data_IF_612710576849
#
_entry.id   IF_612710576849
#
_cell.length_a   1.000
_cell.length_b   1.000
_cell.length_c   1.000
_cell.angle_alpha   90.00
_cell.angle_beta   90.00
_cell.angle_gamma   90.00
#
_symmetry.space_group_name_H-M   'P 1'
#
loop_
_entity.id
_entity.type
_entity.pdbx_description
1 polymer ?
#
# COMPACT_ATOMS: atom_id res chain seq x y z
N UNK A 1 -10.47 -7.99 56.08
CA UNK A 1 -9.72 -7.44 55.07
C UNK A 1 -9.05 -8.68 54.18
N UNK A 2 -8.42 -9.84 53.84
CA UNK A 2 -8.17 -10.53 53.24
C UNK A 2 -9.38 -11.32 52.17
N UNK A 3 -10.64 -11.14 52.51
CA UNK A 3 -11.63 -11.67 51.14
C UNK A 3 -12.42 -10.59 50.56
N UNK A 4 -12.02 -9.17 50.67
CA UNK A 4 -12.01 -8.50 50.05
C UNK A 4 -10.70 -7.99 48.86
N UNK A 5 -9.69 -8.44 49.71
CA UNK A 5 -8.69 -8.84 48.43
C UNK A 5 -8.50 -9.92 47.41
N UNK A 6 -9.35 -10.84 48.06
CA UNK A 6 -9.34 -11.96 47.17
C UNK A 6 -10.08 -11.76 45.99
N UNK A 7 -11.45 -11.23 46.48
CA UNK A 7 -12.91 -10.66 45.51
C UNK A 7 -12.18 -9.58 44.35
N UNK A 8 -11.29 -9.01 44.48
CA UNK A 8 -10.37 -7.66 44.04
C UNK A 8 -9.87 -8.34 43.10
N UNK A 9 -8.99 -9.32 43.27
CA UNK A 9 -8.18 -10.23 42.69
C UNK A 9 -8.57 -11.15 41.47
N UNK A 10 -10.07 -11.91 42.14
CA UNK A 10 -10.76 -12.61 40.94
C UNK A 10 -11.05 -11.95 40.01
N UNK A 11 -12.14 -10.34 40.15
CA UNK A 11 -12.34 -9.87 38.78
C UNK A 11 -11.28 -8.88 38.42
N UNK A 12 -10.35 -8.65 38.66
CA UNK A 12 -9.53 -8.26 37.77
C UNK A 12 -8.75 -9.47 36.91
N UNK A 13 -8.67 -10.69 37.13
CA UNK A 13 -8.59 -11.59 36.55
C UNK A 13 -9.43 -11.71 35.40
N UNK A 14 -10.91 -11.76 35.79
CA UNK A 14 -11.63 -11.71 34.80
C UNK A 14 -11.84 -10.99 33.93
N UNK A 15 -11.45 -9.26 34.51
CA UNK A 15 -11.63 -8.60 33.45
C UNK A 15 -10.42 -8.60 32.37
N UNK A 16 -9.27 -9.27 32.63
CA UNK A 16 -8.07 -9.43 32.30
C UNK A 16 -8.23 -10.40 31.16
N UNK A 17 -9.00 -11.50 31.64
CA UNK A 17 -9.49 -12.47 30.40
C UNK A 17 -10.16 -12.15 29.49
N UNK A 18 -11.24 -11.43 29.99
CA UNK A 18 -11.93 -10.52 29.27
C UNK A 18 -11.29 -9.71 27.66
N UNK A 19 -10.47 -8.79 28.41
CA UNK A 19 -9.41 -8.29 27.59
C UNK A 19 -8.64 -9.11 26.33
N UNK A 20 -8.27 -10.34 26.91
CA UNK A 20 -7.75 -11.00 26.45
C UNK A 20 -8.57 -11.98 25.16
N UNK A 21 -9.51 -12.33 25.43
CA UNK A 21 -10.41 -12.79 24.58
C UNK A 21 -10.81 -11.60 23.77
N UNK A 22 -11.28 -10.17 23.71
CA UNK A 22 -11.62 -9.40 22.77
C UNK A 22 -10.69 -8.66 22.31
N UNK A 23 -9.70 -9.12 22.38
CA UNK A 23 -8.09 -9.16 21.36
C UNK A 23 -7.71 -9.61 20.56
N UNK A 24 -8.09 -11.11 21.22
CA UNK A 24 -7.91 -12.54 19.99
C UNK A 24 -9.55 -12.26 19.11
N UNK A 25 -10.21 -12.39 19.58
CA UNK A 25 -11.58 -12.48 18.56
C UNK A 25 -11.26 -10.69 17.36
N UNK A 26 -10.99 -9.93 18.18
CA UNK A 26 -10.51 -8.67 17.41
C UNK A 26 -10.04 -9.01 15.78
N UNK A 27 -8.76 -9.85 16.17
CA UNK A 27 -7.84 -10.32 15.18
C UNK A 27 -8.24 -11.48 14.35
N UNK A 28 -9.12 -11.94 14.89
CA UNK A 28 -10.63 -12.83 13.71
C UNK A 28 -11.34 -12.14 12.81
N UNK A 29 -12.02 -10.63 13.45
CA UNK A 29 -13.21 -9.91 12.92
C UNK A 29 -12.21 -9.16 12.47
N UNK A 30 -11.10 -8.88 12.00
CA UNK A 30 -10.41 -7.43 11.19
C UNK A 30 -11.40 -7.82 10.23
N UNK A 31 -12.16 -6.88 9.56
CA UNK A 31 -12.86 -5.99 8.45
C UNK A 31 -12.17 -4.69 8.65
N UNK A 32 -12.17 -4.77 6.93
CA UNK A 32 -11.72 -3.13 6.74
C UNK A 32 -12.92 -2.61 6.75
N UNK A 33 -13.47 -1.54 6.73
CA UNK A 33 -14.81 -0.88 6.69
C UNK A 33 -14.39 0.32 6.19
N UNK A 34 -14.78 0.44 4.44
CA UNK A 34 -14.56 1.93 4.08
C UNK A 34 -15.60 2.83 4.41
N UNK A 35 -14.84 3.94 4.73
CA UNK A 35 -16.09 4.98 5.93
C UNK A 35 -16.25 6.21 4.88
N UNK A 36 -15.70 5.78 3.25
CA UNK A 36 -15.91 7.07 2.62
C UNK A 36 -17.19 7.32 2.02
N UNK A 37 -17.66 8.44 2.14
CA UNK A 37 -19.04 8.65 1.12
C UNK A 37 -19.04 8.04 -0.08
N UNK A 38 -18.44 8.01 -1.12
CA UNK A 38 -18.22 7.36 -2.26
C UNK A 38 -17.24 5.64 -2.28
N UNK A 39 -17.35 4.73 -1.37
CA UNK A 39 -16.69 3.81 -1.29
C UNK A 39 -15.32 3.62 -2.47
N UNK A 40 -14.77 4.48 -1.78
CA UNK A 40 -12.91 4.50 -3.37
C UNK A 40 -12.52 3.40 -2.67
N UNK A 41 -12.37 3.08 -1.18
CA UNK A 41 -11.26 1.80 -1.11
C UNK A 41 -12.15 0.81 -0.88
N UNK A 42 -12.96 0.37 -1.43
CA UNK A 42 -14.18 -0.92 -2.07
C UNK A 42 -13.72 -1.29 -3.16
N UNK A 43 -13.44 -2.69 -3.51
CA UNK A 43 -13.43 -2.88 -4.74
C UNK A 43 -14.45 -3.40 -5.27
N UNK A 44 -15.13 -3.24 -6.68
CA UNK A 44 -16.05 -3.62 -7.10
C UNK A 44 -16.34 -5.05 -7.71
N UNK A 45 -17.62 -5.32 -7.33
CA UNK A 45 -17.76 -6.78 -7.58
C UNK A 45 -16.88 -7.47 -8.64
N UNK A 46 -16.94 -6.67 -10.06
CA UNK A 46 -16.10 -6.75 -11.36
C UNK A 46 -14.31 -7.09 -10.74
N UNK A 47 -13.95 -6.25 -10.28
CA UNK A 47 -12.50 -5.98 -10.09
C UNK A 47 -11.99 -7.46 -9.25
N UNK A 48 -13.20 -7.55 -7.97
CA UNK A 48 -12.75 -9.17 -7.48
C UNK A 48 -13.01 -9.98 -7.99
N UNK A 49 -14.08 -9.97 -9.07
CA UNK A 49 -13.89 -12.03 -9.88
C UNK A 49 -12.58 -11.47 -10.76
N UNK A 50 -12.01 -10.19 -11.52
CA UNK A 50 -10.62 -10.59 -11.87
C UNK A 50 -9.97 -10.83 -10.91
N UNK A 51 -9.57 -10.24 -9.94
CA UNK A 51 -8.35 -10.97 -8.72
C UNK A 51 -8.31 -11.96 -8.50
N UNK A 52 -9.76 -12.86 -8.21
CA UNK A 52 -9.95 -14.31 -7.89
C UNK A 52 -9.44 -15.07 -9.06
N UNK A 53 -9.43 -14.82 -10.21
CA UNK A 53 -9.09 -15.41 -11.13
C UNK A 53 -7.38 -15.75 -11.14
N UNK A 54 -6.51 -14.90 -10.07
CA UNK A 54 -5.22 -14.97 -10.16
C UNK A 54 -4.87 -15.72 -9.32
N UNK A 55 -4.09 -16.84 -10.60
CA UNK A 55 -3.82 -17.98 -9.51
C UNK A 55 -2.59 -18.19 -9.67
N UNK A 56 -1.46 -17.20 -10.16
CA UNK A 56 -0.39 -17.16 -9.96
C UNK A 56 0.35 -16.24 -9.43
N UNK A 57 1.95 -16.07 -9.12
CA UNK A 57 2.22 -14.54 -8.68
C UNK A 57 2.47 -13.59 -8.74
N UNK A 58 1.74 -12.47 -8.90
CA UNK A 58 1.63 -11.22 -9.33
C UNK A 58 2.27 -9.95 -8.51
N UNK A 59 3.69 -9.81 -9.52
CA UNK A 59 4.11 -8.43 -8.84
C UNK A 59 4.36 -7.54 -9.20
N UNK A 60 3.88 -6.37 -8.54
CA UNK A 60 3.53 -4.98 -9.38
C UNK A 60 4.84 -4.20 -8.72
N UNK A 61 5.60 -3.85 -9.69
CA UNK A 61 6.60 -2.59 -9.01
C UNK A 61 6.24 -1.48 -9.73
N UNK A 62 6.07 -0.58 -8.63
CA UNK A 62 5.01 0.92 -9.30
C UNK A 62 6.59 2.13 -9.11
N UNK A 63 6.42 2.87 -10.11
CA UNK A 63 7.43 3.86 -10.26
C UNK A 63 7.53 4.99 -9.42
N UNK A 64 6.08 5.33 -8.44
CA UNK A 64 5.96 6.59 -7.96
C UNK A 64 6.96 6.48 -6.26
N UNK A 65 7.94 5.99 -6.49
CA UNK A 65 8.70 6.26 -5.26
C UNK A 65 9.81 7.74 -5.66
N UNK A 66 10.18 8.84 -4.39
CA UNK A 66 10.32 10.06 -4.58
C UNK A 66 10.00 11.25 -3.90
N UNK A 67 10.85 12.45 -4.40
CA UNK A 67 10.07 13.67 -3.63
C UNK A 67 9.26 14.18 -4.49
N UNK A 68 7.98 14.34 -4.59
CA UNK A 68 6.86 14.18 -4.97
C UNK A 68 6.27 15.74 -4.91
N UNK A 69 5.84 16.80 -6.16
CA UNK A 69 4.72 17.65 -5.55
C UNK A 69 3.50 17.13 -5.20
N UNK A 70 2.58 17.78 -4.16
CA UNK A 70 1.58 17.40 -3.45
C UNK A 70 0.43 16.33 -4.22
N UNK A 71 0.30 17.19 -5.83
CA UNK A 71 -0.70 15.70 -6.48
C UNK A 71 -0.34 14.88 -6.76
N UNK A 72 1.09 14.46 -6.81
CA UNK A 72 1.59 13.37 -7.22
C UNK A 72 2.45 12.36 -5.71
N UNK A 73 2.03 12.61 -5.07
CA UNK A 73 2.31 12.35 -3.67
C UNK A 73 0.73 11.51 -2.92
N UNK A 74 -0.17 12.78 -3.65
CA UNK A 74 -2.27 12.18 -3.60
C UNK A 74 -1.95 10.79 -4.33
N UNK A 75 -1.84 10.81 -5.44
CA UNK A 75 -1.70 9.86 -6.72
C UNK A 75 -0.54 8.48 -5.99
N UNK A 76 0.29 8.59 -5.42
CA UNK A 76 1.06 7.77 -4.70
C UNK A 76 0.54 7.34 -3.50
N UNK A 77 -0.46 8.34 -2.98
CA UNK A 77 -1.15 7.48 -1.73
C UNK A 77 -2.19 6.42 -2.00
N UNK A 78 -2.73 7.02 -3.23
CA UNK A 78 -4.35 6.64 -3.45
C UNK A 78 -3.96 5.06 -4.20
N UNK A 79 -2.45 5.34 -5.00
CA UNK A 79 -2.24 3.83 -5.94
C UNK A 79 -1.53 2.91 -4.44
N UNK A 80 -1.27 2.99 -3.27
CA UNK A 80 -0.93 2.67 -2.28
C UNK A 80 -1.86 1.83 -1.80
N UNK A 81 -2.72 2.39 -1.72
CA UNK A 81 -4.38 2.21 -1.14
C UNK A 81 -4.96 0.88 -1.71
N UNK A 82 -5.05 1.52 -3.15
CA UNK A 82 -5.75 0.43 -3.94
C UNK A 82 -5.27 -0.97 -4.25
N UNK A 83 -3.56 -1.05 -4.41
CA UNK A 83 -3.12 -1.99 -4.57
C UNK A 83 -2.68 -2.75 -2.81
N UNK A 84 -3.03 -2.33 -1.81
CA UNK A 84 -3.16 -3.16 -0.70
C UNK A 84 -4.34 -3.50 -0.15
N UNK A 85 -5.40 -2.82 -0.72
CA UNK A 85 -6.64 -3.52 -1.17
C UNK A 85 -6.82 -4.92 -1.99
N UNK A 86 -6.09 -4.99 -3.49
CA UNK A 86 -6.02 -6.24 -4.18
C UNK A 86 -4.74 -7.50 -2.84
N UNK A 87 -3.72 -6.47 -2.77
CA UNK A 87 -2.70 -7.91 -1.93
C UNK A 87 -4.17 -8.24 -0.85
N UNK A 88 -4.97 -7.49 -0.36
CA UNK A 88 -5.34 -8.01 0.96
C UNK A 88 -6.77 -8.71 0.66
N UNK A 89 -7.23 -8.99 -0.93
CA UNK A 89 -8.41 -9.67 -0.83
C UNK A 89 -7.20 -11.19 -1.87
N UNK A 90 -6.21 -10.82 -2.68
CA UNK A 90 -5.68 -12.03 -2.76
C UNK A 90 -4.22 -12.00 -2.63
N UNK A 91 -3.93 -13.20 -1.82
CA UNK A 91 -2.52 -12.89 -1.25
C UNK A 91 -1.37 -13.62 -2.30
N UNK A 92 -1.77 -13.71 -3.47
CA UNK A 92 -1.03 -13.51 -4.98
C UNK A 92 -0.50 -12.22 -5.28
N UNK A 93 -1.15 -11.23 -5.35
CA UNK A 93 -0.50 -9.88 -5.47
C UNK A 93 0.07 -9.29 -4.44
N UNK A 94 1.45 -9.10 -4.95
CA UNK A 94 2.32 -8.32 -4.30
C UNK A 94 2.66 -7.12 -4.89
N UNK A 95 3.00 -5.69 -4.48
CA UNK A 95 3.36 -4.37 -4.85
C UNK A 95 5.22 -4.03 -4.09
N UNK A 96 5.76 -3.46 -4.95
CA UNK A 96 6.02 -2.54 -4.40
C UNK A 96 6.56 -0.81 -4.89
N UNK A 97 6.79 0.15 -4.11
CA UNK A 97 7.30 1.17 -4.93
C UNK A 97 8.92 1.52 -4.60
N UNK A 98 8.91 1.50 -6.37
CA UNK A 98 10.85 1.92 -6.65
C UNK A 98 10.56 3.26 -7.21
N UNK A 99 11.68 3.77 -6.77
CA UNK A 99 12.55 4.90 -7.42
C UNK A 99 13.67 4.19 -8.18
N UNK A 100 13.46 4.27 -9.97
CA UNK A 100 13.84 3.93 -10.85
C UNK A 100 15.16 4.16 -11.30
N UNK A 101 15.18 5.21 -10.86
CA UNK A 101 16.65 5.90 -10.54
C UNK A 101 17.19 6.45 -9.80
N UNK A 102 18.08 5.27 -8.71
CA UNK A 102 18.42 5.02 -6.93
C UNK A 102 19.65 5.64 -7.45
N UNK A 103 20.97 5.64 -8.49
CA UNK A 103 21.87 6.31 -9.10
C UNK A 103 22.03 7.47 -9.90
N UNK A 104 22.19 8.22 -10.15
CA UNK A 104 22.44 9.14 -10.97
C UNK A 104 23.01 8.63 -12.24
N UNK A 105 24.72 8.02 -11.83
CA UNK A 105 24.88 6.95 -12.76
C UNK A 105 24.26 6.41 -13.76
N UNK A 106 23.21 5.41 -13.05
CA UNK A 106 22.73 4.83 -14.04
C UNK A 106 21.29 5.53 -14.75
N UNK A 107 21.10 6.70 -14.61
CA UNK A 107 19.92 7.46 -14.90
C UNK A 107 19.79 7.46 -16.47
N UNK A 108 21.15 7.68 -17.48
CA UNK A 108 20.69 7.09 -18.56
C UNK A 108 20.29 6.17 -19.54
N UNK A 109 20.97 5.07 -19.09
CA UNK A 109 20.80 3.75 -18.76
C UNK A 109 18.93 3.46 -18.65
N UNK A 110 18.61 3.61 -17.53
CA UNK A 110 17.39 3.56 -17.18
C UNK A 110 16.63 4.27 -17.79
N UNK A 111 16.79 5.51 -18.45
CA UNK A 111 15.39 6.15 -18.97
C UNK A 111 15.84 5.57 -20.61
N UNK A 112 16.52 5.15 -21.17
CA UNK A 112 16.60 3.90 -22.52
C UNK A 112 15.90 3.39 -22.30
N UNK A 113 16.14 2.20 -21.50
CA UNK A 113 15.21 1.24 -21.17
C UNK A 113 13.84 1.43 -20.90
N UNK A 114 13.56 2.68 -20.10
CA UNK A 114 12.40 2.61 -20.46
C UNK A 114 11.19 3.39 -21.57
N UNK A 115 12.11 4.33 -22.02
CA UNK A 115 11.85 4.68 -23.02
C UNK A 115 11.42 3.80 -24.48
N UNK A 116 12.23 2.47 -24.27
CA UNK A 116 12.69 1.48 -25.37
C UNK A 116 11.27 0.78 -24.90
N UNK A 117 10.49 0.72 -23.57
CA UNK A 117 9.13 0.12 -23.09
C UNK A 117 7.89 0.87 -24.04
N UNK A 118 8.54 1.85 -24.15
CA UNK A 118 7.15 3.00 -24.25
C UNK A 118 7.10 3.90 -22.73
N UNK A 119 7.51 3.91 -21.32
CA UNK A 119 7.21 4.16 -20.45
C UNK A 119 8.26 5.46 -20.42
N UNK A 120 7.43 6.40 -20.74
CA UNK A 120 8.24 7.98 -20.86
C UNK A 120 7.41 8.49 -19.21
N UNK A 121 9.07 9.48 -19.39
CA UNK A 121 9.07 10.34 -17.69
C UNK A 121 8.42 11.33 -18.03
N UNK A 122 7.73 12.03 -17.35
CA UNK A 122 7.30 13.56 -16.93
C UNK A 122 8.32 14.20 -15.86
N UNK A 123 8.62 15.06 -16.36
CA UNK A 123 9.29 16.17 -15.29
C UNK A 123 8.29 17.52 -14.65
N UNK A 124 8.47 17.02 -13.34
CA UNK A 124 7.95 18.25 -12.69
C UNK A 124 8.80 18.83 -11.90
N UNK A 125 7.92 20.10 -11.23
CA UNK A 125 8.54 21.34 -10.64
C UNK A 125 8.36 20.85 -8.92
N UNK A 126 9.57 20.66 -8.43
CA UNK A 126 9.19 20.44 -6.65
C UNK A 126 9.90 22.06 -6.09
N UNK A 127 8.95 22.60 -5.21
CA UNK A 127 9.30 23.87 -4.75
C UNK A 127 9.47 23.47 -3.05
N UNK A 128 10.74 23.12 -2.72
CA UNK A 128 10.31 23.52 -1.11
C UNK A 128 11.61 24.39 -0.43
N UNK A 129 11.49 25.12 0.17
CA UNK A 129 12.06 25.86 1.56
C UNK A 129 12.38 27.58 0.23
N UNK A 130 11.38 27.51 -0.43
CA UNK A 130 11.65 28.74 -1.94
C UNK A 130 12.67 28.27 -2.65
N UNK A 131 13.18 27.24 -2.86
CA UNK A 131 13.61 26.26 -3.98
C UNK A 131 12.84 25.30 -4.80
N UNK A 132 12.78 25.78 -6.24
CA UNK A 132 12.62 25.13 -7.55
C UNK A 132 13.87 24.19 -7.89
N UNK A 133 13.39 22.73 -7.91
CA UNK A 133 14.35 22.02 -8.40
C UNK A 133 12.68 20.92 -9.47
N UNK A 134 13.36 20.70 -10.64
CA UNK A 134 12.68 19.85 -11.22
C UNK A 134 12.98 18.45 -11.05
N UNK A 135 12.38 17.50 -10.95
CA UNK A 135 12.66 16.09 -10.60
C UNK A 135 11.96 15.46 -12.04
N UNK A 136 12.45 13.97 -12.04
CA UNK A 136 11.66 13.41 -12.84
C UNK A 136 11.05 11.99 -12.69
N UNK A 137 9.71 12.04 -12.58
CA UNK A 137 9.12 11.21 -12.13
C UNK A 137 8.17 9.86 -13.52
N UNK A 138 8.45 8.73 -12.97
CA UNK A 138 7.82 7.63 -13.95
C UNK A 138 6.30 7.37 -13.61
N UNK A 139 5.05 7.92 -14.31
CA UNK A 139 3.96 7.49 -13.60
C UNK A 139 3.05 6.41 -14.51
N UNK A 140 4.20 5.29 -13.76
CA UNK A 140 3.80 3.79 -14.48
C UNK A 140 3.97 2.69 -13.79
N UNK A 141 3.62 1.64 -13.73
CA UNK A 141 3.81 0.49 -12.97
C UNK A 141 4.11 -0.87 -14.12
N UNK A 142 4.82 -1.91 -13.94
CA UNK A 142 5.20 -2.97 -14.26
C UNK A 142 4.73 -3.61 -13.58
N UNK A 143 3.77 -4.85 -14.10
CA UNK A 143 3.06 -6.37 -13.60
C UNK A 143 3.69 -7.28 -14.05
N UNK A 144 4.21 -8.08 -13.34
CA UNK A 144 4.97 -9.37 -13.46
C UNK A 144 3.82 -10.46 -13.04
N UNK A 145 3.71 -11.16 -13.98
CA UNK A 145 2.58 -12.62 -13.69
C UNK A 145 3.13 -13.75 -14.00
N UNK A 146 3.29 -14.60 -13.02
CA UNK A 146 4.34 -15.56 -12.71
C UNK A 146 5.58 -15.93 -13.45
N UNK A 147 6.27 -16.44 -14.13
CA UNK A 147 7.49 -16.50 -14.97
C UNK A 147 7.36 -15.67 -16.06
N UNK A 148 6.53 -14.92 -16.22
CA UNK A 148 6.59 -14.21 -17.67
C UNK A 148 7.05 -12.53 -17.33
#
# INVERSE_FOLDING_TARGET
>A
MKDVQKNSLKKLGFLAIGLFILNFASYYIYKRFDVTQDKRYTLSETTKKIIDDIDSPLIIDVFLEGNFPADFKKLQTETRQLLEEFSAYNSNITFQFVNPIEKEEERVEVMKKFFEKGLTPINVTVEEKGKQTQEVVFPWALANYGDK
#
